data_IF_137417923748
#
_entry.id   IF_137417923748
#
_cell.length_a   1.000
_cell.length_b   1.000
_cell.length_c   1.000
_cell.angle_alpha   90.00
_cell.angle_beta   90.00
_cell.angle_gamma   90.00
#
_symmetry.space_group_name_H-M   'P 1'
#
loop_
_entity.id
_entity.type
_entity.pdbx_description
1 polymer ?
#
# COMPACT_ATOMS: atom_id res chain seq x y z
N UNK A 1 13.94 -7.52 1.69
CA UNK A 1 12.65 -7.42 0.97
C UNK A 1 11.89 -8.44 0.38
N UNK A 2 11.19 -9.48 0.87
CA UNK A 2 11.11 -10.97 0.69
C UNK A 2 10.73 -11.05 -1.28
N UNK A 3 10.48 -12.26 -1.47
CA UNK A 3 10.10 -12.25 -3.38
C UNK A 3 8.62 -12.19 -3.42
N UNK A 4 7.87 -12.46 -1.82
CA UNK A 4 6.33 -12.48 -2.07
C UNK A 4 6.14 -10.81 -2.70
N UNK A 5 5.89 -10.04 -1.77
CA UNK A 5 6.02 -8.25 -2.38
C UNK A 5 6.48 -8.06 -4.11
N UNK A 6 6.99 -8.78 -4.21
CA UNK A 6 7.22 -8.59 -5.83
C UNK A 6 6.50 -9.09 -7.03
N UNK A 7 5.12 -10.21 -6.30
CA UNK A 7 4.36 -10.82 -7.62
C UNK A 7 3.29 -9.78 -7.31
N UNK A 8 2.91 -8.80 -6.50
CA UNK A 8 1.79 -8.30 -6.07
C UNK A 8 2.06 -6.68 -6.35
N UNK A 9 3.08 -6.28 -6.41
CA UNK A 9 3.84 -4.74 -6.31
C UNK A 9 4.25 -4.46 -7.36
N UNK A 10 3.54 -3.74 -8.64
CA UNK A 10 3.99 -3.12 -9.83
C UNK A 10 4.08 -1.56 -9.68
N UNK A 11 5.12 -0.90 -9.88
CA UNK A 11 5.45 0.72 -9.39
C UNK A 11 4.66 1.26 -10.74
N UNK A 12 4.66 0.88 -11.79
CA UNK A 12 3.93 1.86 -12.86
C UNK A 12 2.27 1.71 -12.74
N UNK A 13 1.41 0.40 -11.99
CA UNK A 13 0.49 0.43 -11.37
C UNK A 13 0.24 0.98 -10.29
N UNK A 14 0.96 0.65 -8.86
CA UNK A 14 0.82 0.80 -7.83
C UNK A 14 1.14 2.13 -7.30
N UNK A 15 2.04 2.83 -8.22
CA UNK A 15 2.98 4.11 -8.11
C UNK A 15 4.02 3.42 -6.92
N UNK A 16 5.62 4.23 -6.30
CA UNK A 16 6.17 4.20 -5.66
C UNK A 16 5.78 4.28 -4.20
N UNK A 17 5.44 2.60 -3.72
CA UNK A 17 5.89 3.06 -2.17
C UNK A 17 6.35 3.47 -1.31
N UNK A 18 7.74 3.56 -1.81
CA UNK A 18 8.68 4.13 -0.71
C UNK A 18 8.50 5.39 -0.78
N UNK A 19 8.37 6.43 -2.13
CA UNK A 19 7.70 7.79 -1.32
C UNK A 19 6.33 7.95 -0.86
N UNK A 20 5.63 6.79 -1.22
CA UNK A 20 4.36 6.85 -0.23
C UNK A 20 4.42 6.82 0.45
N UNK A 21 5.31 6.20 1.52
CA UNK A 21 5.60 5.90 2.97
C UNK A 21 6.56 6.98 3.66
N UNK A 22 7.30 7.24 2.54
CA UNK A 22 8.11 8.95 3.25
C UNK A 22 7.01 9.93 3.41
N UNK A 23 6.25 10.37 2.36
CA UNK A 23 5.33 11.77 2.74
C UNK A 23 4.68 11.33 3.93
N UNK A 24 3.59 9.66 3.87
CA UNK A 24 2.69 9.29 5.18
C UNK A 24 3.56 9.70 6.72
N UNK A 25 4.95 9.38 6.65
CA UNK A 25 6.05 9.89 7.81
C UNK A 25 6.03 11.59 7.99
N UNK A 26 5.89 12.42 7.54
CA UNK A 26 6.31 13.48 6.63
C UNK A 26 4.63 14.67 7.46
N UNK A 27 3.82 14.21 6.84
CA UNK A 27 2.45 14.31 7.81
C UNK A 27 2.37 14.83 9.31
N UNK A 28 2.93 16.04 9.43
CA UNK A 28 2.45 16.66 10.97
C UNK A 28 1.84 16.43 11.62
N UNK A 29 0.56 15.85 11.23
CA UNK A 29 -0.92 15.57 11.82
C UNK A 29 -0.74 13.87 12.64
N UNK A 30 0.26 13.40 11.99
CA UNK A 30 -0.35 11.70 11.90
C UNK A 30 1.16 10.87 12.69
N UNK A 31 0.99 11.08 14.10
CA UNK A 31 1.58 10.45 15.32
C UNK A 31 1.69 8.74 14.38
N UNK A 32 0.71 8.29 13.79
CA UNK A 32 0.14 7.00 13.79
C UNK A 32 1.22 6.37 12.37
N UNK A 33 1.43 7.28 11.45
CA UNK A 33 2.71 6.86 10.91
C UNK A 33 3.97 6.54 10.73
N UNK A 34 4.67 7.41 11.71
CA UNK A 34 5.56 7.62 12.03
C UNK A 34 6.05 6.69 13.68
N UNK A 35 5.53 6.18 13.93
CA UNK A 35 5.44 4.88 15.04
C UNK A 35 5.79 3.73 14.45
N UNK A 36 4.69 3.13 13.33
CA UNK A 36 4.98 1.94 12.25
C UNK A 36 6.35 2.31 11.66
N UNK A 37 6.03 0.42 11.21
CA UNK A 37 7.20 -0.15 10.69
C UNK A 37 6.63 0.13 9.00
N UNK A 38 8.12 0.50 8.28
CA UNK A 38 7.49 0.56 6.81
C UNK A 38 6.92 -0.48 6.16
N UNK A 39 7.11 -2.01 6.83
CA UNK A 39 6.31 -2.89 6.27
C UNK A 39 5.08 -2.72 6.90
N UNK A 40 4.57 -2.76 7.94
CA UNK A 40 3.48 -2.26 8.26
C UNK A 40 2.41 -1.35 7.00
N UNK A 41 3.10 -0.12 6.99
CA UNK A 41 2.58 1.14 6.27
C UNK A 41 2.56 0.58 4.79
N UNK A 42 3.55 -0.37 4.19
CA UNK A 42 3.29 -0.71 2.61
C UNK A 42 1.71 -2.33 2.79
N UNK A 43 1.64 -2.97 3.96
CA UNK A 43 0.74 -3.43 4.06
C UNK A 43 -1.00 -2.90 4.17
N UNK A 44 -0.99 -1.52 4.77
CA UNK A 44 -1.92 -0.55 4.71
C UNK A 44 -2.20 -0.18 3.20
N UNK A 45 -1.27 0.47 3.29
CA UNK A 45 -1.74 1.16 1.65
C UNK A 45 -2.01 -0.21 0.31
N UNK A 46 -1.25 -1.31 0.39
CA UNK A 46 -2.12 -2.43 -0.42
C UNK A 46 -3.08 -2.93 0.02
N UNK A 47 -3.59 -3.24 1.24
CA UNK A 47 -5.09 -3.71 1.95
C UNK A 47 -5.95 -3.12 1.58
N UNK A 48 -5.60 -1.33 1.19
CA UNK A 48 -6.59 -0.35 1.06
C UNK A 48 -6.74 -0.50 -1.02
N UNK A 49 -6.01 -0.67 -1.63
CA UNK A 49 -5.64 -1.01 -2.38
C UNK A 49 -6.36 -2.15 -3.15
N UNK A 50 -6.14 -3.52 -2.22
CA UNK A 50 -6.98 -5.00 -2.56
C UNK A 50 -8.08 -4.63 -1.78
N UNK A 51 -8.88 -4.05 -1.48
CA UNK A 51 -10.21 -3.88 -0.50
C UNK A 51 -11.11 -3.14 -2.42
N UNK A 52 -10.33 -2.30 -2.80
CA UNK A 52 -10.73 -1.50 -4.14
C UNK A 52 -11.12 -2.55 -4.76
N UNK A 53 -9.48 -3.58 -5.65
CA UNK A 53 -9.78 -4.51 -6.21
C UNK A 53 -10.53 -5.90 -6.30
N UNK A 54 -10.81 -6.51 -5.08
CA UNK A 54 -11.89 -7.24 -4.57
C UNK A 54 -13.26 -6.77 -4.81
N UNK A 55 -13.58 -5.31 -4.66
CA UNK A 55 -14.35 -4.87 -5.29
C UNK A 55 -14.58 -4.96 -6.43
N UNK A 56 -13.54 -4.59 -7.14
CA UNK A 56 -13.71 -4.25 -8.72
C UNK A 56 -14.05 -6.07 -9.90
N UNK A 57 -13.38 -6.91 -8.62
CA UNK A 57 -13.89 -8.43 -8.99
C UNK A 57 -14.95 -9.07 -8.31
N UNK A 58 -15.68 -8.12 -7.52
CA UNK A 58 -16.93 -8.60 -6.83
C UNK A 58 -17.81 -8.11 -7.93
N UNK A 59 -17.98 -6.89 -8.47
CA UNK A 59 -18.88 -6.16 -8.79
C UNK A 59 -18.64 -6.03 -10.57
N UNK A 60 -17.45 -6.90 -11.45
CA UNK A 60 -17.41 -7.39 -12.54
C UNK A 60 -17.63 -9.19 -12.55
N UNK A 61 -18.81 -9.67 -13.42
CA UNK A 61 -19.16 -11.17 -13.45
C UNK A 61 -17.90 -11.66 -14.41
N UNK A 62 -17.02 -12.24 -13.60
CA UNK A 62 -16.20 -13.90 -13.99
C UNK A 62 -16.92 -15.12 -13.33
#
# INVERSE_FOLDING_TARGET
>A
MGKCLQIYYDEKRDGNIREMIQELRKIKNSPYYRRRSDSEISLMLLSKALKSEIKRFKNNDI
#
